data_IF_049893316410
#
_entry.id   IF_049893316410
#
_cell.length_a   1.000
_cell.length_b   1.000
_cell.length_c   1.000
_cell.angle_alpha   90.00
_cell.angle_beta   90.00
_cell.angle_gamma   90.00
#
_symmetry.space_group_name_H-M   'P 1'
#
loop_
_entity.id
_entity.type
_entity.pdbx_description
1 polymer ?
#
# COMPACT_ATOMS: atom_id res chain seq x y z
N UNK A 1 29.42 -17.42 -63.97
CA UNK A 1 29.63 -17.22 -62.76
C UNK A 1 28.88 -18.11 -61.69
N UNK A 2 28.30 -19.19 -61.81
CA UNK A 2 27.93 -19.95 -60.50
C UNK A 2 28.98 -20.56 -60.67
N UNK A 3 30.66 -20.89 -61.32
CA UNK A 3 30.76 -22.28 -61.36
C UNK A 3 32.47 -21.91 -60.25
N UNK A 4 32.54 -20.76 -60.68
CA UNK A 4 33.45 -20.15 -59.70
C UNK A 4 33.75 -19.85 -58.04
N UNK A 5 32.22 -19.83 -57.85
CA UNK A 5 31.97 -19.61 -56.21
C UNK A 5 31.88 -20.83 -55.67
N UNK A 6 32.00 -22.28 -56.69
CA UNK A 6 31.28 -23.22 -55.81
C UNK A 6 33.11 -23.97 -56.01
N UNK A 7 34.28 -23.63 -56.86
CA UNK A 7 35.63 -23.53 -56.72
C UNK A 7 36.53 -23.06 -55.34
N UNK A 8 35.64 -21.92 -54.99
CA UNK A 8 36.59 -21.10 -54.09
C UNK A 8 35.67 -21.81 -52.60
N UNK A 9 34.30 -22.20 -52.80
CA UNK A 9 33.32 -23.05 -51.07
C UNK A 9 34.58 -24.26 -51.05
N UNK A 10 34.96 -25.10 -52.28
CA UNK A 10 35.54 -25.97 -52.03
C UNK A 10 37.32 -25.85 -51.69
N UNK A 11 37.79 -25.03 -51.55
CA UNK A 11 38.83 -24.14 -51.28
C UNK A 11 39.30 -24.10 -50.33
N UNK A 12 37.84 -23.38 -49.71
CA UNK A 12 37.72 -22.99 -48.57
C UNK A 12 37.45 -24.11 -47.32
N UNK A 13 36.69 -24.93 -48.12
CA UNK A 13 36.56 -26.44 -46.94
C UNK A 13 37.77 -27.35 -47.22
N UNK A 14 38.71 -27.50 -47.91
CA UNK A 14 39.74 -28.16 -47.85
C UNK A 14 40.92 -26.71 -46.85
N UNK A 15 40.91 -25.47 -46.88
CA UNK A 15 41.40 -25.50 -46.10
C UNK A 15 40.97 -25.54 -44.38
N UNK A 16 39.99 -25.56 -44.21
CA UNK A 16 39.51 -26.10 -42.96
C UNK A 16 39.79 -27.47 -42.49
N UNK A 17 39.87 -28.30 -43.19
CA UNK A 17 40.12 -29.80 -43.18
C UNK A 17 41.64 -30.00 -42.63
N UNK A 18 42.41 -29.17 -43.42
CA UNK A 18 44.10 -29.01 -43.40
C UNK A 18 44.74 -28.47 -41.88
N UNK A 19 43.58 -27.63 -41.06
CA UNK A 19 44.41 -27.06 -40.13
C UNK A 19 44.10 -28.29 -38.49
N UNK A 20 43.46 -29.33 -38.80
CA UNK A 20 43.79 -30.17 -37.42
C UNK A 20 42.61 -29.46 -36.44
N UNK A 21 41.63 -29.00 -36.49
CA UNK A 21 40.55 -28.21 -35.60
C UNK A 21 39.56 -29.47 -35.36
N UNK A 22 39.82 -29.90 -35.18
CA UNK A 22 38.33 -31.08 -35.02
C UNK A 22 37.51 -30.12 -33.58
N UNK A 23 36.33 -30.23 -34.28
CA UNK A 23 35.45 -29.49 -32.91
C UNK A 23 35.53 -30.27 -32.01
N UNK A 24 36.43 -29.96 -31.11
CA UNK A 24 36.67 -30.35 -29.62
C UNK A 24 34.99 -30.40 -29.08
N UNK A 25 34.19 -30.93 -29.66
CA UNK A 25 32.57 -31.45 -28.89
C UNK A 25 33.04 -31.54 -27.45
N UNK A 26 33.03 -30.19 -27.23
CA UNK A 26 32.66 -30.17 -25.63
C UNK A 26 31.06 -30.15 -25.84
N UNK A 27 31.11 -31.80 -25.47
CA UNK A 27 30.03 -32.69 -24.48
C UNK A 27 29.94 -31.69 -23.13
N UNK A 28 29.33 -30.87 -22.72
CA UNK A 28 28.84 -30.27 -22.17
C UNK A 28 28.24 -31.74 -21.01
N UNK A 29 29.20 -32.16 -20.55
CA UNK A 29 28.67 -32.94 -19.50
C UNK A 29 27.28 -32.36 -18.63
N UNK A 30 25.95 -32.30 -19.32
CA UNK A 30 25.18 -32.09 -18.51
C UNK A 30 24.54 -33.30 -17.84
N UNK A 31 25.84 -33.80 -16.80
CA UNK A 31 25.19 -34.95 -15.64
C UNK A 31 23.94 -34.75 -15.50
N UNK A 32 23.43 -35.76 -15.49
CA UNK A 32 21.59 -35.92 -15.46
C UNK A 32 21.23 -34.94 -13.91
N UNK A 33 20.90 -33.75 -14.59
CA UNK A 33 20.50 -32.59 -13.56
C UNK A 33 18.94 -33.37 -13.02
N UNK A 34 18.98 -33.61 -11.47
CA UNK A 34 18.29 -33.91 -10.76
C UNK A 34 17.69 -32.79 -10.46
N UNK A 35 16.58 -32.80 -11.25
CA UNK A 35 15.54 -31.06 -11.28
C UNK A 35 14.67 -31.91 -9.53
N UNK A 36 14.59 -32.80 -9.34
CA UNK A 36 13.58 -33.17 -7.92
C UNK A 36 14.53 -32.62 -7.13
N UNK A 37 15.91 -32.42 -7.23
CA UNK A 37 16.74 -32.60 -6.35
C UNK A 37 16.48 -31.18 -5.53
N UNK A 38 16.06 -31.05 -3.69
CA UNK A 38 16.15 -29.98 -3.37
C UNK A 38 17.17 -28.79 -3.00
N UNK A 39 18.38 -28.61 -3.78
CA UNK A 39 19.52 -27.82 -3.84
C UNK A 39 19.36 -27.62 -5.46
N UNK A 40 18.89 -27.77 -6.34
CA UNK A 40 18.00 -27.29 -7.72
C UNK A 40 16.58 -26.37 -7.46
N UNK A 41 15.44 -27.24 -6.85
CA UNK A 41 14.63 -26.94 -6.64
C UNK A 41 14.62 -24.68 -6.25
N UNK A 42 16.20 -25.25 -4.94
CA UNK A 42 15.78 -24.19 -4.15
C UNK A 42 16.40 -22.74 -4.97
N UNK A 43 17.66 -23.45 -5.95
CA UNK A 43 18.65 -22.77 -6.63
C UNK A 43 17.10 -22.25 -8.29
N UNK A 44 16.74 -22.75 -8.03
CA UNK A 44 15.31 -22.43 -9.46
C UNK A 44 14.57 -20.89 -8.45
N UNK A 45 13.93 -21.29 -7.42
CA UNK A 45 13.15 -20.71 -6.56
C UNK A 45 13.94 -18.88 -6.49
N UNK A 46 14.85 -19.68 -6.63
CA UNK A 46 15.68 -18.14 -5.98
C UNK A 46 16.15 -17.16 -7.55
N UNK A 47 16.08 -18.18 -8.53
CA UNK A 47 16.20 -17.37 -9.63
C UNK A 47 14.48 -16.77 -10.17
N UNK A 48 13.37 -17.70 -9.76
CA UNK A 48 12.70 -16.63 -9.52
C UNK A 48 11.82 -15.67 -9.04
N UNK A 49 12.88 -15.57 -7.99
CA UNK A 49 12.21 -14.61 -7.14
C UNK A 49 12.97 -13.44 -7.59
N UNK A 50 14.46 -13.55 -8.14
CA UNK A 50 15.58 -12.12 -9.04
C UNK A 50 14.91 -11.86 -9.72
N UNK A 51 14.04 -12.97 -10.56
CA UNK A 51 13.43 -12.36 -11.96
C UNK A 51 12.03 -11.55 -11.57
N UNK A 52 11.61 -11.11 -10.51
CA UNK A 52 10.40 -11.03 -10.12
C UNK A 52 8.88 -11.85 -10.68
N UNK A 53 8.97 -12.80 -10.38
CA UNK A 53 8.24 -14.00 -10.77
C UNK A 53 7.83 -14.47 -9.83
N UNK A 54 7.30 -13.30 -8.51
CA UNK A 54 6.78 -14.21 -7.28
C UNK A 54 5.87 -15.10 -6.48
N UNK A 55 4.90 -15.19 -8.01
CA UNK A 55 3.65 -16.23 -8.14
C UNK A 55 4.60 -17.57 -8.38
N UNK A 56 5.48 -18.10 -9.27
CA UNK A 56 5.92 -19.01 -9.29
C UNK A 56 7.25 -19.13 -8.22
N UNK A 57 7.78 -18.39 -7.82
CA UNK A 57 8.86 -18.30 -6.84
C UNK A 57 7.80 -18.80 -5.30
N UNK A 58 7.22 -18.60 -5.47
CA UNK A 58 6.08 -19.51 -3.56
C UNK A 58 6.08 -20.70 -4.08
N UNK A 59 5.76 -21.14 -5.43
CA UNK A 59 5.28 -22.54 -5.80
C UNK A 59 6.98 -23.45 -5.41
N UNK A 60 7.75 -22.99 -6.00
CA UNK A 60 9.11 -23.60 -5.81
C UNK A 60 9.80 -23.98 -4.79
N UNK A 61 9.20 -22.35 -3.78
CA UNK A 61 10.06 -22.44 -2.16
C UNK A 61 9.05 -22.98 -1.31
N UNK A 62 7.25 -23.82 -1.74
CA UNK A 62 6.68 -24.33 -0.97
C UNK A 62 7.12 -25.72 -1.45
N UNK A 63 7.19 -26.28 -2.77
CA UNK A 63 8.15 -27.60 -2.99
C UNK A 63 9.53 -27.69 -2.28
N UNK A 64 10.28 -26.64 -2.09
CA UNK A 64 11.66 -26.78 -1.30
C UNK A 64 10.98 -27.42 -0.21
N UNK A 65 10.20 -26.14 0.83
CA UNK A 65 9.88 -26.73 2.34
C UNK A 65 9.08 -28.24 2.50
N UNK A 66 8.60 -28.43 1.43
CA UNK A 66 7.74 -29.75 1.68
C UNK A 66 8.97 -31.07 2.12
N UNK A 67 9.80 -30.89 0.76
CA UNK A 67 10.66 -31.90 0.68
C UNK A 67 11.86 -31.61 2.04
N UNK A 68 12.01 -30.45 2.56
CA UNK A 68 12.86 -30.37 3.40
C UNK A 68 12.37 -29.96 5.26
N UNK A 69 11.28 -30.05 5.49
CA UNK A 69 10.59 -29.96 6.49
C UNK A 69 11.35 -28.34 6.88
N UNK A 70 11.02 -28.33 8.21
CA UNK A 70 11.62 -26.69 9.46
C UNK A 70 13.10 -26.59 8.80
N UNK A 71 13.98 -27.43 8.23
CA UNK A 71 15.31 -26.92 7.31
C UNK A 71 14.88 -26.05 6.40
N UNK A 72 14.40 -26.51 5.51
CA UNK A 72 13.94 -25.40 4.46
C UNK A 72 13.19 -24.48 4.70
N UNK A 73 12.06 -24.39 5.63
CA UNK A 73 11.81 -23.27 5.90
C UNK A 73 12.52 -22.28 6.95
N UNK A 74 13.96 -22.57 7.67
CA UNK A 74 14.97 -21.83 8.10
C UNK A 74 15.70 -21.25 6.97
N UNK A 75 15.64 -21.82 5.57
CA UNK A 75 16.80 -21.29 4.74
C UNK A 75 15.86 -20.49 3.64
N UNK A 76 14.71 -20.89 3.29
CA UNK A 76 14.25 -20.10 2.82
C UNK A 76 13.12 -19.00 2.65
N UNK A 77 12.67 -19.25 4.09
CA UNK A 77 11.10 -18.89 4.95
C UNK A 77 11.09 -17.23 4.68
N UNK A 78 12.04 -16.43 4.58
CA UNK A 78 12.15 -15.42 4.44
C UNK A 78 12.09 -14.85 2.86
N UNK A 79 13.05 -15.58 2.19
CA UNK A 79 12.11 -15.25 0.77
C UNK A 79 10.74 -15.50 -0.08
N UNK A 80 10.49 -16.80 0.85
CA UNK A 80 9.04 -17.30 0.65
C UNK A 80 7.83 -16.51 0.67
N UNK A 81 8.08 -15.59 2.27
CA UNK A 81 7.19 -15.00 2.95
C UNK A 81 7.25 -13.78 2.17
N UNK A 82 8.35 -13.28 1.71
CA UNK A 82 8.59 -12.13 0.86
C UNK A 82 7.53 -12.15 -0.60
N UNK A 83 7.86 -13.73 -1.17
CA UNK A 83 7.02 -13.53 -2.63
C UNK A 83 5.85 -13.66 -2.36
N UNK A 84 5.17 -14.00 -0.63
CA UNK A 84 3.93 -13.90 -0.66
C UNK A 84 3.27 -12.57 -0.43
N UNK A 85 4.25 -11.66 -0.26
CA UNK A 85 3.81 -10.16 0.02
C UNK A 85 3.76 -9.80 -1.30
N UNK A 86 5.11 -9.68 -2.21
CA UNK A 86 5.25 -9.43 -3.44
C UNK A 86 4.20 -9.53 -4.56
N UNK A 87 3.75 -11.16 -4.54
CA UNK A 87 2.51 -11.40 -5.09
C UNK A 87 1.39 -10.99 -4.84
N UNK A 88 0.96 -10.42 -3.69
CA UNK A 88 -0.60 -9.56 -3.03
C UNK A 88 -0.87 -10.55 -2.02
N UNK A 89 -0.19 -11.99 -1.59
CA UNK A 89 -0.94 -12.67 -0.85
C UNK A 89 -0.44 -12.21 0.61
N UNK A 90 -0.85 -10.91 1.15
CA UNK A 90 -0.26 -10.95 2.73
C UNK A 90 -0.47 -11.88 3.60
N UNK A 91 -1.72 -12.55 3.49
CA UNK A 91 -2.07 -13.24 4.98
C UNK A 91 -1.29 -14.84 4.79
N UNK A 92 -0.43 -15.18 3.92
CA UNK A 92 0.37 -16.18 3.46
C UNK A 92 1.68 -15.94 4.08
N UNK A 93 2.15 -14.81 3.54
CA UNK A 93 3.48 -13.71 4.11
C UNK A 93 3.44 -14.08 5.58
N UNK A 94 2.51 -12.84 6.33
CA UNK A 94 2.32 -13.09 7.42
C UNK A 94 2.21 -14.35 8.30
N UNK A 95 1.56 -15.72 7.84
CA UNK A 95 1.80 -16.82 8.27
C UNK A 95 3.25 -17.41 8.27
N UNK A 96 3.43 -17.38 7.15
CA UNK A 96 5.67 -17.80 7.36
C UNK A 96 6.08 -16.76 8.22
N UNK A 97 5.96 -15.43 8.59
CA UNK A 97 6.88 -15.03 9.26
C UNK A 97 6.46 -15.17 10.26
N UNK A 98 5.31 -15.21 11.10
CA UNK A 98 5.31 -15.83 12.45
C UNK A 98 5.23 -17.29 12.92
N UNK A 99 5.24 -18.16 11.67
CA UNK A 99 6.26 -19.44 11.49
C UNK A 99 7.62 -19.50 11.73
N UNK A 100 8.15 -18.80 11.30
CA UNK A 100 9.96 -17.83 11.46
C UNK A 100 9.77 -17.82 13.16
N UNK A 101 9.17 -17.10 13.75
CA UNK A 101 9.41 -16.68 14.84
C UNK A 101 9.18 -17.33 16.15
N UNK A 102 8.00 -18.66 15.17
CA UNK A 102 7.97 -19.98 16.55
C UNK A 102 9.29 -20.81 16.16
N UNK A 103 10.01 -21.36 15.42
CA UNK A 103 11.52 -22.22 14.78
C UNK A 103 12.50 -21.31 15.51
N UNK A 104 12.19 -20.22 15.67
CA UNK A 104 13.56 -19.12 16.16
C UNK A 104 13.44 -19.07 17.70
N UNK A 105 14.47 -18.70 17.86
CA UNK A 105 13.97 -18.07 19.82
C UNK A 105 13.96 -16.77 20.00
N UNK A 106 13.18 -16.06 20.84
CA UNK A 106 13.21 -14.80 21.09
C UNK A 106 14.27 -13.61 21.01
N UNK A 107 15.00 -14.41 21.26
CA UNK A 107 16.31 -13.37 21.55
C UNK A 107 17.32 -13.30 20.02
N UNK A 108 17.14 -14.42 18.88
CA UNK A 108 17.77 -14.25 17.74
C UNK A 108 17.51 -13.46 17.19
N UNK A 109 18.32 -12.72 16.40
CA UNK A 109 18.38 -11.80 15.28
C UNK A 109 16.87 -12.00 13.95
N UNK A 110 17.16 -13.63 13.85
CA UNK A 110 16.03 -13.75 12.76
C UNK A 110 14.50 -13.16 13.56
N UNK A 111 14.58 -13.35 14.58
CA UNK A 111 13.30 -13.36 15.27
C UNK A 111 12.63 -11.76 15.50
N UNK A 112 13.99 -11.00 15.33
CA UNK A 112 13.62 -9.24 15.34
C UNK A 112 13.64 -8.97 13.60
N UNK A 113 14.07 -10.03 12.94
CA UNK A 113 14.00 -9.39 11.64
C UNK A 113 12.26 -10.10 10.93
N UNK A 114 11.97 -11.22 11.74
CA UNK A 114 11.01 -11.12 11.17
C UNK A 114 9.62 -10.70 12.07
N UNK A 115 9.63 -10.08 13.11
CA UNK A 115 9.33 -9.27 14.07
C UNK A 115 8.98 -7.76 13.05
N UNK A 116 10.12 -6.96 12.78
CA UNK A 116 10.23 -5.84 11.47
C UNK A 116 9.11 -6.13 10.99
N UNK A 117 9.22 -7.66 9.74
CA UNK A 117 8.22 -7.57 8.21
C UNK A 117 7.33 -8.52 8.55
N UNK A 118 6.67 -8.19 10.15
CA UNK A 118 5.52 -8.34 10.36
C UNK A 118 4.86 -7.06 10.56
N UNK A 119 5.48 -6.58 10.92
CA UNK A 119 5.07 -4.68 11.08
C UNK A 119 4.66 -4.31 9.57
N UNK A 120 5.85 -4.64 9.26
CA UNK A 120 5.53 -3.90 7.26
C UNK A 120 4.07 -4.51 6.85
N UNK A 121 4.31 -5.79 6.98
CA UNK A 121 3.13 -6.70 6.50
C UNK A 121 1.71 -6.35 7.24
N UNK A 122 1.46 -5.99 8.30
CA UNK A 122 0.35 -5.13 8.69
C UNK A 122 0.30 -3.93 8.17
N UNK A 123 1.34 -3.27 8.29
CA UNK A 123 1.07 -1.70 7.28
C UNK A 123 0.83 -1.83 5.84
N UNK A 124 1.17 -2.57 5.15
CA UNK A 124 0.39 -3.12 4.21
C UNK A 124 -0.71 -3.56 3.65
N UNK A 125 -1.24 -4.12 5.26
CA UNK A 125 -2.85 -4.25 5.00
C UNK A 125 -3.78 -3.49 5.60
N UNK A 126 -2.86 -1.90 5.57
CA UNK A 126 -3.71 -0.88 5.80
C UNK A 126 -4.06 -0.76 7.81
N UNK A 127 -3.50 -1.89 8.65
CA UNK A 127 -3.80 -1.92 9.39
C UNK A 127 -2.29 -1.69 10.49
N UNK A 128 -2.34 0.10 10.02
CA UNK A 128 -1.40 0.39 11.10
C UNK A 128 -1.45 0.29 12.87
N UNK A 129 -2.36 0.54 13.60
CA UNK A 129 -2.16 -0.42 14.94
C UNK A 129 -1.58 -1.36 15.19
N UNK A 130 -1.93 -2.60 14.55
CA UNK A 130 -1.76 -3.76 14.47
C UNK A 130 0.22 -3.39 13.73
N UNK A 131 0.45 -2.82 13.12
CA UNK A 131 2.04 -2.46 12.27
C UNK A 131 2.60 -2.07 13.75
N UNK A 132 2.18 -0.38 14.52
CA UNK A 132 2.89 -0.18 15.82
C UNK A 132 3.14 -0.90 16.30
N UNK A 133 2.25 -2.03 17.14
CA UNK A 133 2.23 -3.22 18.06
C UNK A 133 3.14 -4.06 17.66
N UNK A 134 3.21 -4.46 16.52
CA UNK A 134 4.37 -5.19 15.93
C UNK A 134 6.02 -4.44 16.24
N UNK A 135 6.10 -3.39 15.77
CA UNK A 135 7.15 -2.60 15.74
C UNK A 135 7.40 -2.14 17.56
N UNK A 136 6.38 -2.12 18.50
CA UNK A 136 6.76 -1.56 19.70
C UNK A 136 7.42 -3.15 20.11
N UNK A 137 7.52 -4.17 20.09
CA UNK A 137 8.23 -5.49 20.31
C UNK A 137 9.82 -5.37 20.11
N UNK A 138 10.07 -4.93 19.38
CA UNK A 138 11.31 -4.30 19.07
C UNK A 138 12.00 -3.85 19.68
N UNK A 139 12.46 -4.52 20.88
CA UNK A 139 13.41 -3.79 22.31
C UNK A 139 14.89 -3.82 22.56
N UNK A 140 15.11 -4.01 21.14
CA UNK A 140 17.02 -3.94 21.10
C UNK A 140 17.77 -2.75 21.16
N UNK A 141 18.37 -2.29 22.18
CA UNK A 141 18.37 -1.25 22.49
C UNK A 141 19.74 -0.69 21.34
N UNK A 142 19.98 -1.19 20.70
CA UNK A 142 21.66 -0.30 19.78
C UNK A 142 21.42 -0.34 18.87
N UNK A 143 19.88 -1.33 17.57
CA UNK A 143 20.18 -1.94 16.92
C UNK A 143 19.49 -0.68 15.75
N UNK A 144 20.28 -1.41 14.03
CA UNK A 144 19.19 -0.54 13.20
C UNK A 144 17.53 -0.90 12.95
N UNK A 145 17.39 -1.82 13.39
CA UNK A 145 15.66 -2.61 13.35
C UNK A 145 15.11 -1.81 14.49
N UNK A 146 15.67 -1.32 15.73
CA UNK A 146 15.08 -0.20 16.46
C UNK A 146 14.74 0.57 15.96
N UNK A 147 15.90 1.51 15.32
CA UNK A 147 16.08 2.77 14.24
C UNK A 147 14.50 3.03 13.26
N UNK A 148 14.63 1.51 12.77
CA UNK A 148 13.65 1.46 11.41
C UNK A 148 12.50 1.14 12.16
N UNK A 149 12.17 0.56 13.28
CA UNK A 149 10.83 0.20 14.23
C UNK A 149 10.16 1.76 14.55
N UNK A 150 11.23 2.54 14.88
CA UNK A 150 10.68 4.17 15.08
C UNK A 150 10.45 4.81 13.87
N UNK A 151 11.16 4.69 13.00
CA UNK A 151 10.31 5.83 11.70
C UNK A 151 9.48 4.55 11.15
N UNK A 152 8.93 3.36 11.35
CA UNK A 152 7.22 2.72 10.88
C UNK A 152 6.48 3.53 11.64
N UNK A 153 7.30 3.60 12.68
CA UNK A 153 5.69 3.95 14.17
C UNK A 153 5.43 5.31 13.96
N UNK A 154 6.49 6.14 13.51
CA UNK A 154 6.12 7.53 12.73
C UNK A 154 5.18 7.56 11.20
N UNK A 155 5.63 6.74 10.68
CA UNK A 155 4.93 6.67 9.30
C UNK A 155 3.37 6.27 9.33
N UNK A 156 3.27 5.22 10.32
CA UNK A 156 2.06 4.41 10.67
C UNK A 156 1.34 5.50 11.61
N UNK A 157 1.91 6.75 12.55
CA UNK A 157 1.13 7.48 12.52
C UNK A 157 0.80 8.98 11.98
N UNK A 158 1.18 8.89 10.92
CA UNK A 158 1.10 9.62 10.09
C UNK A 158 0.19 9.24 9.10
N UNK A 159 -0.31 8.10 8.64
CA UNK A 159 -1.14 7.49 8.33
C UNK A 159 -2.47 7.41 9.00
N UNK A 160 -2.13 7.17 10.23
CA UNK A 160 -3.43 7.72 11.26
C UNK A 160 -4.07 8.83 11.50
N UNK A 161 -3.11 10.33 10.63
CA UNK A 161 -3.42 11.38 10.85
C UNK A 161 -3.15 11.92 12.55
N UNK A 162 -2.15 11.25 13.40
CA UNK A 162 -1.72 11.34 14.81
C UNK A 162 -0.67 12.11 14.87
N UNK A 163 -0.82 13.48 13.92
CA UNK A 163 0.43 14.45 13.96
C UNK A 163 1.66 14.11 15.22
N UNK A 164 1.52 14.71 16.02
CA UNK A 164 2.10 15.04 17.63
C UNK A 164 2.85 13.66 17.51
N UNK A 165 1.74 12.45 17.87
CA UNK A 165 2.29 11.37 18.00
C UNK A 165 3.48 11.06 16.98
N UNK A 166 3.35 11.10 15.68
CA UNK A 166 4.06 11.29 14.33
C UNK A 166 5.71 11.74 14.74
N UNK A 167 5.46 13.20 15.10
CA UNK A 167 6.13 14.29 15.70
C UNK A 167 7.54 13.07 16.60
N UNK A 168 6.89 13.01 17.46
CA UNK A 168 7.57 12.51 18.97
C UNK A 168 8.44 11.11 18.31
N UNK A 169 8.25 10.11 17.29
CA UNK A 169 8.95 8.95 16.77
C UNK A 169 9.98 9.86 15.92
N UNK A 170 9.97 11.17 15.10
CA UNK A 170 10.97 11.35 14.04
C UNK A 170 11.68 12.51 15.16
N UNK A 171 11.89 13.03 16.33
CA UNK A 171 12.73 14.06 17.15
C UNK A 171 13.58 13.42 17.96
N UNK A 172 14.61 11.93 17.00
CA UNK A 172 15.53 11.32 17.75
C UNK A 172 16.74 11.77 18.19
N UNK A 173 16.99 11.77 19.56
CA UNK A 173 18.20 12.40 20.29
C UNK A 173 19.27 11.81 20.46
N UNK A 174 18.82 10.59 20.29
CA UNK A 174 20.24 9.31 21.52
C UNK A 174 20.32 8.05 20.87
N UNK A 175 20.25 7.61 19.66
CA UNK A 175 19.99 6.71 18.75
C UNK A 175 21.71 6.45 18.04
N UNK A 176 22.32 5.54 18.44
CA UNK A 176 23.74 4.97 18.07
C UNK A 176 24.10 4.77 16.23
N UNK A 177 22.64 4.60 16.04
CA UNK A 177 21.89 4.50 14.80
C UNK A 177 21.44 5.00 14.22
N UNK A 178 21.52 6.32 14.24
CA UNK A 178 20.82 7.64 13.67
C UNK A 178 20.91 7.27 12.37
N UNK A 179 18.98 7.41 11.39
CA UNK A 179 18.97 7.53 10.66
C UNK A 179 19.68 8.90 9.63
N UNK A 180 19.73 8.87 8.54
CA UNK A 180 20.17 10.17 7.37
C UNK A 180 19.48 10.88 7.86
N UNK A 181 19.90 12.09 7.99
CA UNK A 181 19.05 13.55 8.58
C UNK A 181 18.02 13.84 7.29
N UNK A 182 18.47 13.66 6.18
CA UNK A 182 17.53 13.67 5.02
C UNK A 182 16.41 13.08 5.44
N UNK A 183 16.69 11.55 5.71
CA UNK A 183 15.42 10.88 5.73
C UNK A 183 14.78 11.20 6.86
N UNK A 184 14.71 12.20 8.16
CA UNK A 184 14.17 12.58 9.30
C UNK A 184 13.51 13.76 8.82
N UNK A 185 14.74 14.73 8.23
CA UNK A 185 14.02 15.99 7.80
C UNK A 185 12.53 16.08 6.67
N UNK A 186 12.69 14.96 5.80
CA UNK A 186 11.84 14.63 5.05
C UNK A 186 10.12 13.70 5.85
N UNK A 187 10.54 13.11 6.73
CA UNK A 187 9.29 12.51 7.64
C UNK A 187 8.91 13.93 8.54
N UNK A 188 9.85 14.72 9.15
CA UNK A 188 9.01 16.22 9.85
C UNK A 188 8.81 17.21 8.96
N UNK A 189 9.03 17.05 7.82
CA UNK A 189 8.37 17.82 6.65
C UNK A 189 7.68 17.50 6.17
N UNK A 190 6.79 16.73 6.28
CA UNK A 190 5.02 15.66 6.04
C UNK A 190 4.78 16.13 7.47
N UNK A 191 5.02 15.35 8.47
CA UNK A 191 4.50 15.65 9.73
C UNK A 191 3.51 17.23 9.87
N UNK A 192 4.62 18.57 9.45
CA UNK A 192 4.02 20.00 9.09
C UNK A 192 3.09 20.54 8.26
N UNK A 193 3.37 19.54 7.29
CA UNK A 193 2.18 19.68 5.86
C UNK A 193 1.32 19.02 6.28
N UNK A 194 1.40 17.64 7.01
CA UNK A 194 -0.26 17.32 6.91
C UNK A 194 -1.19 17.64 8.36
N UNK A 195 -0.17 18.54 9.35
CA UNK A 195 -1.00 19.36 10.27
C UNK A 195 -1.61 20.98 9.72
N UNK A 196 -1.13 20.68 8.55
CA UNK A 196 -1.55 21.84 7.52
C UNK A 196 -2.66 22.30 6.64
N UNK A 197 -3.06 21.04 6.60
CA UNK A 197 -3.82 19.89 5.25
C UNK A 197 -5.48 20.75 5.38
N UNK A 198 -5.90 21.77 4.46
CA UNK A 198 -7.47 22.50 4.55
C UNK A 198 -8.58 21.35 5.14
N UNK A 199 -8.76 20.74 6.15
CA UNK A 199 -9.64 19.89 5.90
C UNK A 199 -10.77 21.02 6.41
N UNK A 200 -11.91 20.36 6.48
CA UNK A 200 -13.02 21.19 6.65
C UNK A 200 -14.07 20.65 7.61
N UNK A 201 -14.44 21.25 8.71
CA UNK A 201 -15.55 20.69 9.34
C UNK A 201 -16.83 20.70 9.37
N UNK A 202 -17.03 18.95 9.09
CA UNK A 202 -18.37 17.92 8.89
C UNK A 202 -19.71 18.43 9.84
N UNK A 203 -19.50 19.31 11.02
CA UNK A 203 -20.44 19.78 11.42
C UNK A 203 -20.70 21.33 11.55
N UNK A 204 -20.05 22.10 10.86
CA UNK A 204 -20.39 23.35 10.39
C UNK A 204 -20.50 23.10 9.06
N UNK A 205 -20.71 22.55 8.33
CA UNK A 205 -21.15 22.30 6.41
C UNK A 205 -22.28 22.21 7.07
N UNK A 206 -22.88 21.16 7.81
CA UNK A 206 -24.03 20.94 8.17
C UNK A 206 -24.90 21.85 8.48
N UNK A 207 -24.31 22.35 9.84
CA UNK A 207 -24.47 23.44 10.73
C UNK A 207 -25.32 24.70 9.61
N UNK A 208 -24.00 25.30 8.79
CA UNK A 208 -24.69 26.15 8.08
C UNK A 208 -25.46 26.13 6.79
N UNK A 209 -25.66 25.13 6.51
CA UNK A 209 -27.12 24.14 5.34
C UNK A 209 -28.11 23.89 6.35
N UNK A 210 -28.39 24.00 7.52
CA UNK A 210 -29.26 23.90 8.60
C UNK A 210 -29.97 25.46 8.78
N UNK A 211 -28.82 26.68 8.76
CA UNK A 211 -29.45 27.58 8.82
C UNK A 211 -29.86 28.33 7.78
N UNK A 212 -29.11 28.08 6.83
CA UNK A 212 -29.53 28.89 4.90
C UNK A 212 -29.20 27.56 4.25
N UNK A 213 -30.39 27.22 3.52
CA UNK A 213 -30.51 25.53 2.47
C UNK A 213 -28.94 25.89 1.61
N UNK A 214 -28.42 25.15 1.52
CA UNK A 214 -26.93 24.98 0.73
C UNK A 214 -26.00 26.18 1.47
N UNK A 215 -25.68 26.81 2.68
CA UNK A 215 -24.63 27.69 2.58
C UNK A 215 -23.85 26.75 2.89
N UNK A 216 -23.48 25.50 3.46
CA UNK A 216 -22.49 24.47 3.58
C UNK A 216 -21.62 24.32 2.52
N UNK A 217 -22.79 23.89 1.23
CA UNK A 217 -21.99 23.94 -0.44
C UNK A 217 -21.20 24.96 -0.96
N UNK A 218 -21.39 26.82 -0.22
CA UNK A 218 -20.20 27.62 0.02
C UNK A 218 -19.11 27.25 1.09
N UNK A 219 -19.19 26.91 2.07
CA UNK A 219 -18.37 26.69 2.56
C UNK A 219 -17.84 25.26 2.25
N UNK A 220 -17.90 24.51 1.69
CA UNK A 220 -16.72 23.54 0.48
C UNK A 220 -16.71 23.72 -0.52
N UNK A 221 -16.48 25.02 -1.08
CA UNK A 221 -15.84 25.78 -2.51
C UNK A 221 -17.04 25.24 -3.57
N UNK A 222 -18.39 25.21 -3.65
CA UNK A 222 -19.26 24.47 -4.45
C UNK A 222 -20.33 25.91 -4.66
N UNK A 223 -19.78 26.89 -5.09
CA UNK A 223 -21.38 27.86 -5.20
C UNK A 223 -22.19 27.75 -5.99
N UNK A 224 -21.96 26.71 -6.82
CA UNK A 224 -23.26 25.99 -7.95
C UNK A 224 -24.14 25.34 -7.10
N UNK A 225 -23.85 24.30 -6.23
CA UNK A 225 -24.15 24.00 -5.63
C UNK A 225 -25.83 24.43 -4.96
N UNK A 226 -24.86 25.31 -3.90
CA UNK A 226 -25.65 26.41 -3.21
C UNK A 226 -26.68 27.03 -3.85
N UNK A 227 -26.27 27.44 -5.27
CA UNK A 227 -28.22 28.04 -5.87
C UNK A 227 -28.81 27.31 -6.15
N UNK A 228 -28.45 26.13 -6.98
CA UNK A 228 -29.27 25.15 -7.28
C UNK A 228 -30.07 24.30 -6.51
N UNK A 229 -29.63 24.27 -4.58
CA UNK A 229 -29.96 24.30 -3.65
C UNK A 229 -31.28 25.29 -3.12
N UNK A 230 -30.59 26.15 -2.88
CA UNK A 230 -31.67 27.49 -2.59
C UNK A 230 -32.98 27.54 -3.35
N UNK A 231 -32.35 28.24 -5.14
CA UNK A 231 -33.73 27.60 -5.94
C UNK A 231 -34.80 26.71 -5.24
N UNK A 232 -34.55 25.30 -5.44
CA UNK A 232 -34.84 23.98 -5.49
C UNK A 232 -35.74 24.05 -4.05
N UNK A 233 -35.22 24.41 -2.90
CA UNK A 233 -35.61 24.49 -1.48
C UNK A 233 -36.92 25.43 -1.47
N UNK A 234 -36.62 26.95 -2.12
CA UNK A 234 -37.58 28.40 -2.39
C UNK A 234 -38.54 27.63 -3.03
N UNK A 235 -38.56 27.21 -4.03
CA UNK A 235 -40.04 26.53 -5.56
C UNK A 235 -40.69 25.68 -4.41
N UNK A 236 -40.18 24.80 -3.75
CA UNK A 236 -40.74 23.95 -3.38
C UNK A 236 -41.99 24.04 -1.81
N UNK A 237 -40.86 25.31 -1.57
CA UNK A 237 -41.48 26.07 -0.13
C UNK A 237 -43.12 26.78 -0.61
N UNK A 238 -42.49 27.39 -1.62
CA UNK A 238 -43.17 28.36 -1.99
C UNK A 238 -44.89 28.03 -2.76
N UNK A 239 -44.54 26.72 -3.78
CA UNK A 239 -45.64 25.46 -4.40
C UNK A 239 -46.38 24.99 -2.69
N UNK A 240 -46.00 24.37 -1.41
CA UNK A 240 -46.19 24.27 -0.59
C UNK A 240 -47.46 25.01 0.27
N UNK A 241 -47.15 26.62 0.21
CA UNK A 241 -47.44 28.01 0.35
C UNK A 241 -48.99 28.04 -0.37
N UNK A 242 -48.31 28.17 -1.70
CA UNK A 242 -49.72 28.33 -2.42
C UNK A 242 -50.47 27.55 -1.88
N UNK A 243 -50.19 26.20 -2.06
CA UNK A 243 -51.35 24.71 -1.62
C UNK A 243 -52.38 24.96 -0.42
N UNK A 244 -51.43 25.52 0.71
CA UNK A 244 -52.21 25.78 1.70
C UNK A 244 -53.07 27.20 1.53
N UNK A 245 -52.71 28.12 1.20
CA UNK A 245 -53.64 29.62 0.79
C UNK A 245 -54.84 29.08 0.23
N UNK A 246 -55.31 28.24 -0.42
CA UNK A 246 -56.47 27.49 -1.48
C UNK A 246 -57.16 26.79 0.09
N UNK A 247 -56.65 25.02 0.28
CA UNK A 247 -57.32 24.81 0.98
C UNK A 247 -57.08 24.58 2.61
N UNK A 248 -56.12 25.45 2.86
CA UNK A 248 -55.91 25.07 4.68
C UNK A 248 -55.09 23.68 4.79
N UNK A 249 -55.59 23.59 6.01
CA UNK A 249 -54.97 22.11 6.47
C UNK A 249 -55.82 21.39 6.03
N UNK A 250 -56.17 21.36 4.52
CA UNK A 250 -57.12 20.19 4.03
C UNK A 250 -56.47 19.91 2.92
N UNK A 251 -55.23 20.57 2.12
CA UNK A 251 -54.58 20.95 0.86
C UNK A 251 -53.83 19.26 1.19
N UNK A 252 -53.70 18.63 0.11
CA UNK A 252 -53.19 17.73 -0.30
C UNK A 252 -51.92 17.93 -1.10
N UNK A 253 -52.05 18.86 -1.45
CA UNK A 253 -51.42 19.97 -2.27
C UNK A 253 -49.82 20.67 -1.68
N UNK A 254 -50.45 21.27 -0.80
CA UNK A 254 -49.43 21.75 0.26
C UNK A 254 -49.03 20.68 1.33
N UNK A 255 -49.62 19.74 2.13
CA UNK A 255 -48.82 18.72 2.76
C UNK A 255 -47.90 18.25 1.46
N UNK A 256 -48.01 17.77 0.43
CA UNK A 256 -47.34 16.87 -0.71
C UNK A 256 -45.85 17.34 -0.51
N UNK A 257 -46.06 18.73 -1.02
CA UNK A 257 -44.93 19.72 -1.41
C UNK A 257 -44.08 20.33 -0.03
N UNK A 258 -44.56 20.09 1.21
CA UNK A 258 -44.27 20.34 1.85
C UNK A 258 -43.47 19.11 2.63
N UNK A 259 -43.90 17.65 2.51
CA UNK A 259 -42.69 16.76 2.75
C UNK A 259 -41.62 16.92 1.62
N UNK A 260 -42.02 16.96 0.59
CA UNK A 260 -41.08 16.99 -0.85
C UNK A 260 -39.61 17.91 -0.14
N UNK A 261 -40.13 19.26 0.05
CA UNK A 261 -39.12 20.37 0.51
C UNK A 261 -38.50 20.13 1.90
N UNK A 262 -39.47 18.97 3.03
CA UNK A 262 -38.50 18.88 3.96
C UNK A 262 -37.73 17.53 3.79
N UNK A 263 -38.05 16.85 2.89
CA UNK A 263 -37.22 15.59 2.21
C UNK A 263 -35.67 16.47 1.60
N UNK A 264 -35.90 17.22 0.79
CA UNK A 264 -34.79 17.86 0.73
C UNK A 264 -34.14 19.00 1.10
N UNK A 265 -35.04 19.54 2.18
CA UNK A 265 -34.03 20.25 3.20
C UNK A 265 -32.83 19.38 3.68
N UNK A 266 -33.41 18.27 4.70
CA UNK A 266 -32.88 17.44 5.23
C UNK A 266 -31.41 17.04 4.64
N UNK A 267 -31.83 16.38 3.31
CA UNK A 267 -30.63 15.88 2.34
C UNK A 267 -29.44 17.07 1.95
N UNK A 268 -30.29 18.27 2.05
CA UNK A 268 -29.01 19.10 2.13
C UNK A 268 -28.35 19.55 3.02
N UNK A 269 -28.69 19.26 4.65
CA UNK A 269 -27.76 19.16 5.55
C UNK A 269 -26.80 18.06 5.49
N UNK A 270 -27.39 17.20 5.44
CA UNK A 270 -26.98 15.90 5.54
C UNK A 270 -25.64 15.73 4.05
N UNK A 271 -26.15 16.04 3.36
CA UNK A 271 -25.14 16.03 1.98
C UNK A 271 -23.96 17.41 2.20
N UNK A 272 -24.08 18.13 2.78
CA UNK A 272 -23.54 19.32 3.18
C UNK A 272 -22.11 18.74 4.45
N UNK A 273 -22.59 17.83 5.15
CA UNK A 273 -21.88 17.37 6.42
C UNK A 273 -21.16 16.44 5.52
N UNK A 274 -21.87 15.15 5.01
CA UNK A 274 -21.33 14.22 3.97
C UNK A 274 -20.19 14.48 3.17
N UNK A 275 -20.58 15.66 2.50
CA UNK A 275 -19.10 16.53 1.54
C UNK A 275 -18.11 16.89 2.08
N UNK A 276 -17.91 17.27 3.35
CA UNK A 276 -17.22 17.82 4.06
C UNK A 276 -16.53 16.56 4.70
N UNK A 277 -16.51 15.47 4.87
CA UNK A 277 -16.14 14.20 5.00
C UNK A 277 -15.36 13.40 3.58
N UNK A 278 -15.84 13.68 2.92
CA UNK A 278 -15.57 13.18 1.35
C UNK A 278 -14.24 14.71 0.88
N UNK A 279 -14.67 15.75 1.48
CA UNK A 279 -13.78 16.47 0.77
C UNK A 279 -12.38 15.83 1.86
N UNK A 280 -12.51 16.18 2.89
CA UNK A 280 -11.50 15.45 3.92
C UNK A 280 -10.72 13.95 3.41
N UNK A 281 -11.22 13.64 3.13
CA UNK A 281 -10.85 11.80 2.82
C UNK A 281 -9.60 12.29 1.38
N UNK A 282 -10.41 13.23 0.29
CA UNK A 282 -9.68 13.36 -0.87
C UNK A 282 -8.14 13.94 -0.33
N UNK A 283 -7.98 15.02 0.41
CA UNK A 283 -7.02 15.72 0.54
C UNK A 283 -6.18 14.65 1.45
N UNK A 284 -6.66 14.37 2.60
CA UNK A 284 -5.49 13.09 2.87
C UNK A 284 -5.27 12.12 2.17
N UNK A 285 -6.44 10.98 1.43
CA UNK A 285 -5.33 10.15 0.28
C UNK A 285 -4.55 11.23 -0.58
N UNK A 286 -4.72 12.28 -1.17
CA UNK A 286 -3.50 12.81 -2.25
C UNK A 286 -2.29 12.73 -1.27
N UNK A 287 -2.77 13.48 0.05
CA UNK A 287 -1.40 13.46 0.54
C UNK A 287 -0.34 12.60 0.60
N UNK A 288 -1.07 11.05 1.75
CA UNK A 288 -0.93 9.77 1.79
C UNK A 288 0.04 8.98 0.29
N UNK A 289 -1.10 9.51 -0.68
CA UNK A 289 -0.16 9.15 -2.42
C UNK A 289 1.22 9.18 -2.21
N UNK A 290 1.60 10.53 -1.87
CA UNK A 290 2.71 11.19 -2.13
C UNK A 290 4.17 10.68 -1.51
N UNK A 291 3.48 10.05 0.08
CA UNK A 291 4.45 9.25 1.00
C UNK A 291 5.18 8.40 0.50
N UNK A 292 6.49 8.19 0.36
CA UNK A 292 7.72 7.61 -0.20
C UNK A 292 7.67 6.58 1.28
N UNK A 293 7.21 5.23 1.34
CA UNK A 293 7.31 4.64 2.65
C UNK A 293 8.75 4.11 2.81
N UNK A 294 9.04 3.79 3.85
CA UNK A 294 10.30 2.78 3.99
C UNK A 294 10.34 1.45 3.60
N UNK A 295 9.70 0.88 2.67
CA UNK A 295 9.61 -0.12 2.46
C UNK A 295 11.37 -0.67 1.81
N UNK A 296 11.87 -2.13 2.22
CA UNK A 296 12.83 -2.59 1.53
C UNK A 296 13.23 -2.27 -0.28
N UNK A 297 13.77 -1.51 -0.29
CA UNK A 297 14.04 -1.32 -2.07
C UNK A 297 14.19 -2.84 -2.64
N UNK A 298 12.93 -2.77 -3.69
CA UNK A 298 12.77 -3.78 -4.57
C UNK A 298 13.79 -4.40 -5.36
#
# INVERSE_FOLDING_TARGET
MLESQKCILLLFLFFLASFGVTPQQNQLFIGDIDYESPDYILMFADHLYQTGDYKRAVIEYQRYVSTTGSIGLKNCGFKLADSYRKSGDLENSLAIYKNLQKINTNDSECWWIAQSEIGQTYFLFGDYNRSISAFNKIIIPTSKLKTDGEIWNGVNRIFLGQWDLAHTHFSFTEIDSKPSDETINYYQSLVQEGRRLPVKNPFLAGTLSFVLPGAGRIYLGRPGDFFNTLTTVTAVSLLSYNGFQHQKERSIKGWSFALIGGAFYLSNIYGSWLGAKIHNRQINEDFLGKIVVPLPDD
#
